data_IF_882079620444
#
_entry.id   IF_882079620444
#
_cell.length_a   1.000
_cell.length_b   1.000
_cell.length_c   1.000
_cell.angle_alpha   90.00
_cell.angle_beta   90.00
_cell.angle_gamma   90.00
#
_symmetry.space_group_name_H-M   'P 1'
#
loop_
_entity.id
_entity.type
_entity.pdbx_description
1 polymer ?
#
# COMPACT_ATOMS: atom_id res chain seq x y z
N UNK A 1 -16.40 -65.54 7.78
CA UNK A 1 -16.20 -64.90 8.86
C UNK A 1 -15.57 -63.22 8.68
N UNK A 2 -17.09 -62.80 8.22
CA UNK A 2 -17.96 -61.57 9.45
C UNK A 2 -16.68 -61.42 10.17
N UNK A 3 -17.01 -59.68 10.65
CA UNK A 3 -17.93 -58.77 10.13
C UNK A 3 -18.11 -57.38 9.51
N UNK A 4 -18.92 -56.79 8.51
CA UNK A 4 -19.34 -55.50 8.46
C UNK A 4 -20.10 -55.14 9.54
N UNK A 5 -19.63 -53.82 10.05
CA UNK A 5 -20.79 -53.40 11.24
C UNK A 5 -20.79 -51.70 10.46
N UNK A 6 -21.61 -51.64 9.77
CA UNK A 6 -22.27 -50.22 9.69
C UNK A 6 -22.89 -49.58 10.99
N UNK A 7 -22.76 -48.51 11.75
CA UNK A 7 -23.14 -47.34 12.22
C UNK A 7 -23.11 -45.91 11.66
N UNK A 8 -23.66 -45.17 10.94
CA UNK A 8 -24.82 -44.40 11.14
C UNK A 8 -24.48 -42.81 11.90
N UNK A 9 -24.55 -42.10 10.70
CA UNK A 9 -25.13 -40.42 10.87
C UNK A 9 -24.98 -39.85 11.34
N UNK A 10 -24.29 -38.61 11.15
CA UNK A 10 -24.61 -37.24 11.89
C UNK A 10 -23.18 -37.43 12.78
N UNK A 11 -22.47 -36.48 12.43
CA UNK A 11 -21.96 -35.35 13.17
C UNK A 11 -20.32 -34.80 12.53
N UNK A 12 -20.84 -33.61 12.23
CA UNK A 12 -19.51 -32.51 11.98
C UNK A 12 -19.34 -32.72 10.99
N UNK A 13 -19.06 -32.44 9.38
CA UNK A 13 -19.44 -31.08 8.88
C UNK A 13 -17.71 -30.62 9.02
N UNK A 14 -16.60 -31.06 9.00
CA UNK A 14 -15.46 -30.52 9.15
C UNK A 14 -14.99 -30.96 7.24
N UNK A 15 -15.90 -30.59 6.58
CA UNK A 15 -14.94 -30.21 5.18
C UNK A 15 -14.47 -29.04 4.76
N UNK A 16 -13.08 -29.07 5.08
CA UNK A 16 -12.15 -28.01 4.64
C UNK A 16 -12.24 -27.18 3.75
N UNK A 17 -12.99 -26.13 3.84
CA UNK A 17 -13.17 -25.06 2.74
C UNK A 17 -11.45 -24.49 3.47
N UNK A 18 -10.22 -25.16 2.08
CA UNK A 18 -9.56 -24.56 2.15
C UNK A 18 -9.38 -22.83 1.79
N UNK A 19 -9.97 -22.22 2.64
CA UNK A 19 -9.98 -20.63 1.94
C UNK A 19 -8.12 -20.08 1.55
N UNK A 20 -8.31 -20.57 0.26
CA UNK A 20 -7.36 -20.17 -0.46
C UNK A 20 -6.75 -18.57 0.05
N UNK A 21 -5.66 -18.58 0.86
CA UNK A 21 -5.58 -16.96 1.88
C UNK A 21 -4.79 -16.53 0.60
N UNK A 22 -5.23 -15.84 -0.47
CA UNK A 22 -4.31 -14.62 -1.19
C UNK A 22 -3.33 -13.75 -0.31
N UNK A 23 -2.59 -14.85 0.31
CA UNK A 23 -1.18 -13.70 0.45
C UNK A 23 -1.42 -13.05 -0.52
N UNK A 24 -1.41 -11.93 -0.89
CA UNK A 24 -0.37 -10.58 -1.24
C UNK A 24 0.52 -10.90 -0.96
N UNK A 25 1.81 -11.56 -1.58
CA UNK A 25 2.88 -11.66 -1.29
C UNK A 25 3.37 -10.35 -1.30
N UNK A 26 4.08 -10.11 0.37
CA UNK A 26 4.75 -9.47 0.36
C UNK A 26 6.14 -9.11 -0.59
N UNK A 27 6.31 -8.48 -1.88
CA UNK A 27 7.48 -8.11 -2.15
C UNK A 27 8.35 -8.52 -1.51
N UNK A 28 8.67 -9.50 -1.06
CA UNK A 28 10.45 -9.68 -0.54
C UNK A 28 11.12 -9.32 -2.22
N UNK A 29 11.47 -7.45 -2.18
CA UNK A 29 12.73 -7.85 -3.45
C UNK A 29 13.78 -8.06 -2.46
N UNK A 30 14.43 -9.59 -3.48
CA UNK A 30 15.64 -9.67 -3.44
C UNK A 30 16.70 -8.18 -3.72
N UNK A 31 17.59 -8.24 -2.94
CA UNK A 31 18.48 -7.15 -3.34
C UNK A 31 19.79 -7.30 -4.20
N UNK A 32 18.78 -6.93 -5.23
CA UNK A 32 19.58 -6.29 -6.85
C UNK A 32 20.64 -5.44 -6.27
N UNK A 33 21.77 -5.96 -7.06
CA UNK A 33 23.25 -4.75 -7.13
C UNK A 33 22.81 -3.67 -7.66
N UNK A 34 22.64 -2.60 -7.18
CA UNK A 34 21.93 -1.36 -8.08
C UNK A 34 20.88 -0.95 -7.26
N UNK A 35 20.27 0.57 -7.26
CA UNK A 35 19.07 1.14 -6.46
C UNK A 35 17.93 0.09 -7.28
N UNK A 36 17.06 0.06 -6.85
CA UNK A 36 15.66 -0.83 -7.54
C UNK A 36 14.86 0.73 -7.81
N UNK A 37 13.83 0.67 -8.47
CA UNK A 37 12.93 1.72 -8.47
C UNK A 37 12.37 2.79 -7.43
N UNK A 38 12.52 3.52 -7.22
CA UNK A 38 11.84 4.54 -5.98
C UNK A 38 10.53 4.10 -5.97
N UNK A 39 10.15 3.60 -4.82
CA UNK A 39 8.66 2.93 -4.81
C UNK A 39 7.98 4.04 -3.21
N UNK A 40 6.80 4.34 -3.61
CA UNK A 40 5.93 4.94 -2.72
C UNK A 40 5.16 3.54 -1.87
N UNK A 41 4.94 3.89 -0.19
CA UNK A 41 4.23 3.69 0.68
C UNK A 41 2.92 3.85 0.61
N UNK A 42 1.76 2.43 0.67
CA UNK A 42 0.66 2.99 0.21
C UNK A 42 -0.23 2.20 1.84
N UNK A 43 -1.49 2.71 1.96
CA UNK A 43 -2.09 2.23 3.38
C UNK A 43 -3.64 2.09 2.83
N UNK A 44 -4.38 0.96 3.99
CA UNK A 44 -5.76 0.99 3.85
C UNK A 44 -6.44 1.38 5.15
N UNK A 45 -7.67 1.10 4.94
CA UNK A 45 -8.47 1.45 6.14
C UNK A 45 -8.37 1.06 7.61
N UNK A 46 -7.74 -0.60 7.46
CA UNK A 46 -7.22 -1.11 8.51
C UNK A 46 -5.98 -0.70 8.90
N UNK A 47 -4.89 -0.58 8.33
CA UNK A 47 -3.74 0.09 8.80
C UNK A 47 -3.88 1.38 9.59
N UNK A 48 -4.72 2.29 8.88
CA UNK A 48 -4.94 3.73 9.62
C UNK A 48 -5.45 3.84 10.60
N UNK A 49 -6.56 2.46 10.57
CA UNK A 49 -7.31 2.17 12.38
C UNK A 49 -6.13 2.10 13.34
N UNK A 50 -5.29 0.99 12.43
CA UNK A 50 -4.65 0.03 13.98
C UNK A 50 -3.53 1.02 13.96
N UNK A 51 -2.82 1.77 13.29
CA UNK A 51 -1.64 2.95 13.22
C UNK A 51 -1.69 4.04 13.82
N UNK A 52 -3.63 5.05 13.79
CA UNK A 52 -3.05 5.96 13.70
C UNK A 52 -4.64 6.29 14.42
N UNK A 53 -4.76 5.69 15.09
CA UNK A 53 -7.09 6.03 15.42
C UNK A 53 -7.85 6.96 15.54
N UNK A 54 -6.75 8.37 16.52
CA UNK A 54 -7.31 9.85 16.60
C UNK A 54 -6.90 10.05 14.89
N UNK A 55 -6.63 9.53 14.04
CA UNK A 55 -6.47 10.49 12.66
C UNK A 55 -7.68 9.51 11.76
N UNK A 56 -7.81 8.62 12.14
CA UNK A 56 -8.77 7.37 11.58
C UNK A 56 -10.23 8.37 12.13
N UNK A 57 -10.41 8.31 13.05
CA UNK A 57 -11.85 8.58 13.85
C UNK A 57 -12.37 10.03 13.64
N UNK A 58 -11.42 11.12 13.13
CA UNK A 58 -11.43 12.52 12.16
C UNK A 58 -12.15 12.54 10.91
N UNK A 59 -11.69 11.19 10.30
CA UNK A 59 -12.30 11.33 9.09
C UNK A 59 -13.13 9.76 8.41
N UNK A 60 -14.08 9.18 9.09
CA UNK A 60 -14.23 8.19 9.06
C UNK A 60 -16.08 8.04 9.27
N UNK A 61 -16.41 9.56 9.37
CA UNK A 61 -17.88 9.78 9.28
C UNK A 61 -17.72 10.07 7.51
N UNK A 62 -16.94 10.58 6.74
CA UNK A 62 -17.27 10.99 5.48
C UNK A 62 -16.15 9.88 4.44
N UNK A 63 -14.66 9.53 4.94
CA UNK A 63 -14.15 8.68 3.77
C UNK A 63 -14.00 7.50 4.39
N UNK A 64 -13.55 6.77 3.54
CA UNK A 64 -12.92 5.34 3.84
C UNK A 64 -11.64 5.19 3.09
N UNK A 65 -10.69 4.58 3.25
CA UNK A 65 -9.42 4.04 2.75
C UNK A 65 -9.51 3.11 2.18
N UNK A 66 -8.59 3.34 0.91
CA UNK A 66 -8.40 1.92 0.40
C UNK A 66 -6.65 2.10 -0.51
N UNK A 67 -6.32 1.04 -0.15
CA UNK A 67 -4.45 1.28 -1.34
C UNK A 67 -4.69 1.17 -2.52
N UNK A 68 -4.18 2.19 -2.95
CA UNK A 68 -4.38 2.61 -4.48
C UNK A 68 -3.13 1.74 -5.09
N UNK A 69 -3.54 1.46 -6.44
CA UNK A 69 -2.61 0.73 -7.50
C UNK A 69 -1.11 1.55 -7.94
N UNK A 70 -0.16 1.40 -7.72
CA UNK A 70 0.83 1.63 -8.11
C UNK A 70 1.90 1.77 -9.07
N UNK A 71 2.12 2.52 -9.94
CA UNK A 71 2.83 1.72 -11.22
C UNK A 71 4.36 2.17 -11.30
N UNK A 72 5.34 1.63 -11.77
CA UNK A 72 6.59 3.08 -11.88
C UNK A 72 7.08 2.18 -13.44
N UNK A 73 6.43 2.65 -14.13
CA UNK A 73 6.63 2.85 -15.81
C UNK A 73 8.49 3.25 -15.90
N UNK A 74 9.56 2.68 -15.82
CA UNK A 74 10.77 2.83 -16.50
C UNK A 74 11.54 3.09 -15.25
N UNK A 75 11.15 3.49 -14.28
CA UNK A 75 11.46 3.59 -13.01
C UNK A 75 11.49 5.66 -13.00
N UNK A 76 11.20 5.85 -14.46
CA UNK A 76 10.88 7.40 -14.47
C UNK A 76 9.86 7.94 -13.86
N UNK A 77 8.78 7.16 -13.23
CA UNK A 77 7.58 8.20 -12.83
C UNK A 77 6.87 7.12 -11.54
N UNK A 78 6.01 7.78 -10.89
CA UNK A 78 5.52 7.15 -9.59
C UNK A 78 4.05 7.18 -10.50
N UNK A 79 2.83 6.25 -10.56
CA UNK A 79 1.84 6.61 -10.99
C UNK A 79 0.46 6.09 -10.30
N UNK A 80 -0.14 6.92 -9.46
CA UNK A 80 -1.23 5.97 -8.94
C UNK A 80 -2.47 6.20 -9.12
N UNK A 81 -2.82 4.72 -9.24
CA UNK A 81 -4.08 4.71 -9.31
C UNK A 81 -5.34 4.69 -8.69
N UNK A 82 -6.83 5.28 -8.46
CA UNK A 82 -7.49 5.19 -7.23
C UNK A 82 -9.11 4.88 -8.69
N UNK A 83 -9.53 4.07 -7.41
CA UNK A 83 -11.26 4.48 -8.13
C UNK A 83 -11.75 5.15 -8.67
N UNK A 84 -12.90 5.27 -9.77
CA UNK A 84 -13.45 6.21 -10.29
C UNK A 84 -14.52 7.28 -9.37
N UNK A 85 -14.23 8.24 -9.10
CA UNK A 85 -14.78 9.90 -8.42
C UNK A 85 -14.47 9.58 -6.94
N UNK A 86 -13.17 8.97 -6.55
CA UNK A 86 -12.32 8.66 -5.66
C UNK A 86 -11.44 9.91 -5.58
N UNK A 87 -10.70 10.56 -4.52
CA UNK A 87 -9.84 11.45 -4.55
C UNK A 87 -8.19 10.24 -3.95
N UNK A 88 -6.97 10.82 -4.28
CA UNK A 88 -5.92 10.50 -3.91
C UNK A 88 -5.61 11.00 -2.15
N UNK A 89 -5.58 10.38 -1.07
CA UNK A 89 -4.97 11.09 0.18
C UNK A 89 -3.79 11.06 0.38
N UNK A 90 -3.22 11.71 0.85
CA UNK A 90 -1.75 11.57 1.30
C UNK A 90 -1.70 11.63 3.35
N UNK A 91 -1.05 10.61 4.09
CA UNK A 91 -0.68 10.95 5.07
C UNK A 91 1.19 11.25 5.27
N UNK A 92 1.05 11.69 6.12
CA UNK A 92 2.51 12.64 5.88
C UNK A 92 2.69 12.34 7.88
N UNK A 93 3.99 11.67 8.03
CA UNK A 93 4.40 10.90 9.51
C UNK A 93 5.09 12.06 9.95
N UNK A 94 5.95 13.18 9.87
CA UNK A 94 6.27 14.17 10.13
C UNK A 94 5.22 14.94 11.97
N UNK A 95 3.89 15.04 10.87
CA UNK A 95 2.82 15.91 11.67
C UNK A 95 1.24 14.93 11.77
N UNK A 96 1.54 13.68 11.07
CA UNK A 96 0.81 13.17 11.33
C UNK A 96 -1.00 13.79 10.65
N UNK A 97 -0.55 14.31 9.97
CA UNK A 97 -1.80 14.69 9.08
C UNK A 97 -2.07 14.13 7.80
N UNK A 98 -3.41 14.07 7.65
CA UNK A 98 -3.96 13.40 6.27
C UNK A 98 -4.64 14.39 5.32
N UNK A 99 -4.08 14.19 4.32
CA UNK A 99 -4.87 15.49 3.24
C UNK A 99 -5.63 14.34 2.23
N UNK A 100 -6.65 15.31 1.89
CA UNK A 100 -7.08 14.28 0.57
C UNK A 100 -7.40 15.36 -0.63
N UNK A 101 -7.04 14.79 -1.55
CA UNK A 101 -6.94 15.76 -3.26
C UNK A 101 -5.72 15.84 -3.88
N UNK A 102 -5.86 15.85 -4.90
CA UNK A 102 -4.66 16.36 -5.71
C UNK A 102 -3.70 17.36 -5.93
N UNK A 103 -3.71 18.40 -5.07
CA UNK A 103 -3.27 19.66 -4.29
C UNK A 103 -1.70 19.32 -3.92
N UNK A 104 -1.62 18.17 -2.99
CA UNK A 104 -0.18 18.35 -2.22
C UNK A 104 0.51 16.84 -3.19
N UNK A 105 -0.19 16.11 -4.06
CA UNK A 105 0.31 14.65 -4.97
C UNK A 105 0.45 15.21 -6.06
N UNK A 106 1.31 15.43 -7.18
CA UNK A 106 0.94 14.85 -8.32
C UNK A 106 1.26 14.23 -8.90
N UNK A 107 0.35 13.55 -9.46
CA UNK A 107 0.29 12.46 -10.54
C UNK A 107 0.09 12.34 -11.79
N UNK A 108 0.97 12.52 -12.64
CA UNK A 108 2.25 11.42 -12.23
C UNK A 108 3.20 11.76 -11.59
N UNK A 109 3.46 12.10 -11.04
CA UNK A 109 5.17 12.23 -10.03
C UNK A 109 6.02 11.81 -11.02
N UNK A 110 6.91 12.70 -11.65
CA UNK A 110 8.03 12.04 -13.20
C UNK A 110 9.18 12.33 -11.84
N UNK A 111 9.70 11.38 -12.13
CA UNK A 111 11.19 10.88 -11.49
C UNK A 111 12.37 11.38 -12.84
N UNK A 112 12.32 12.64 -12.72
CA UNK A 112 13.88 12.79 -13.52
C UNK A 112 14.69 13.34 -12.97
N UNK A 113 16.43 13.30 -13.62
CA UNK A 113 17.54 13.82 -13.23
C UNK A 113 18.12 12.87 -11.74
N UNK A 114 17.61 11.57 -11.46
CA UNK A 114 18.10 11.03 -10.14
C UNK A 114 19.49 10.16 -10.41
N UNK A 115 20.22 9.86 -9.56
CA UNK A 115 21.54 9.33 -9.13
C UNK A 115 21.67 8.26 -8.30
N UNK A 116 21.47 7.23 -8.40
CA UNK A 116 21.30 6.12 -7.43
C UNK A 116 23.36 5.92 -7.13
N UNK A 117 23.37 6.53 -5.83
CA UNK A 117 24.34 5.97 -5.21
C UNK A 117 24.30 5.42 -3.60
N UNK A 118 25.16 4.62 -3.34
CA UNK A 118 24.91 3.57 -1.87
C UNK A 118 23.87 2.93 -1.61
N UNK A 119 22.65 2.74 -2.77
CA UNK A 119 21.68 2.06 -2.54
C UNK A 119 21.07 2.62 -2.58
N UNK A 120 20.68 4.23 -2.39
CA UNK A 120 20.11 6.04 -2.37
C UNK A 120 19.70 6.22 -3.51
N UNK A 121 18.46 7.02 -3.59
CA UNK A 121 18.16 8.12 -4.38
C UNK A 121 18.68 9.35 -4.15
N UNK A 122 19.17 9.80 -4.99
CA UNK A 122 19.66 11.69 -5.03
C UNK A 122 19.10 12.27 -6.44
N UNK A 123 19.00 13.63 -5.94
CA UNK A 123 18.51 14.37 -7.73
C UNK A 123 20.01 14.63 -7.68
N UNK A 124 20.50 15.03 -9.18
CA UNK A 124 21.62 15.24 -9.58
C UNK A 124 21.70 16.87 -9.35
N UNK A 125 22.94 17.19 -8.73
CA UNK A 125 23.36 18.14 -8.20
C UNK A 125 22.43 19.00 -6.61
N UNK A 126 22.22 17.73 -5.87
CA UNK A 126 21.67 18.08 -4.60
C UNK A 126 22.36 17.02 -3.85
N UNK A 127 22.63 17.04 -2.74
CA UNK A 127 22.67 16.21 -1.31
C UNK A 127 21.83 15.84 -0.54
N UNK A 128 20.30 16.00 -0.82
CA UNK A 128 19.30 15.36 0.04
C UNK A 128 18.90 14.26 -1.16
N UNK A 129 18.61 13.56 0.18
CA UNK A 129 18.18 12.10 -0.46
C UNK A 129 16.31 12.21 -0.60
N UNK A 130 16.11 11.46 -2.02
CA UNK A 130 15.17 11.80 -2.68
C UNK A 130 14.00 10.65 -2.17
N UNK A 131 14.40 9.79 -1.58
CA UNK A 131 13.90 8.32 -0.83
C UNK A 131 13.41 9.01 0.11
N UNK A 132 14.17 9.90 1.07
CA UNK A 132 13.59 10.34 2.40
C UNK A 132 12.53 11.59 2.46
N UNK A 133 12.23 11.95 0.98
CA UNK A 133 10.90 12.66 0.72
C UNK A 133 9.68 12.01 0.45
N UNK A 134 10.09 10.51 -0.43
CA UNK A 134 8.75 9.73 -0.65
C UNK A 134 8.56 8.94 0.45
N UNK A 135 9.80 8.36 1.46
CA UNK A 135 9.21 7.96 2.82
C UNK A 135 8.69 8.67 3.97
N UNK A 136 8.73 10.59 3.66
CA UNK A 136 8.02 10.57 4.67
C UNK A 136 6.59 10.72 4.83
N UNK A 137 5.92 10.24 3.57
CA UNK A 137 4.45 10.66 3.30
C UNK A 137 3.78 9.00 2.71
N UNK A 138 2.73 8.53 2.85
CA UNK A 138 1.89 7.23 2.50
C UNK A 138 0.73 7.44 1.76
N UNK A 139 0.60 6.97 0.68
CA UNK A 139 -0.27 7.52 -0.27
C UNK A 139 -2.16 6.25 0.19
N UNK A 140 -3.16 6.43 -0.21
CA UNK A 140 -4.10 6.02 0.05
C UNK A 140 -5.45 6.32 -1.32
N UNK A 141 -6.51 5.86 -1.64
CA UNK A 141 -7.19 6.84 -2.50
C UNK A 141 -8.26 6.75 -0.55
N UNK A 142 -9.20 7.79 -1.18
CA UNK A 142 -10.31 7.97 -0.44
C UNK A 142 -11.69 8.14 -1.06
N UNK A 143 -12.11 7.50 -0.48
CA UNK A 143 -13.75 7.04 -0.91
C UNK A 143 -14.36 7.61 0.02
N UNK A 144 -15.30 8.35 -0.98
CA UNK A 144 -16.30 9.16 -0.30
C UNK A 144 -17.57 8.13 0.46
N UNK A 145 -18.42 8.54 1.43
CA UNK A 145 -19.29 7.36 2.26
C UNK A 145 -20.29 7.60 1.86
#
# INVERSE_FOLDING_TARGET
>A
MCNIVHFSSIILLLLAVVVVSSSAQSCKATPADGCPCMQRSTFDQQWLVDTYPAVAAKFSAAYTFQAPVVTYPECAAIIVTCPNGTGVATFTFKNQSLTIGNWRFQNPTIISSLICDDGNWYKSGLSTSVDENLKSSTLSCAIPN
#
